data_IF_924708728946
#
_entry.id   IF_924708728946
#
_cell.length_a   1.000
_cell.length_b   1.000
_cell.length_c   1.000
_cell.angle_alpha   90.00
_cell.angle_beta   90.00
_cell.angle_gamma   90.00
#
_symmetry.space_group_name_H-M   'P 1'
#
loop_
_entity.id
_entity.type
_entity.pdbx_description
1 polymer ?
#
# COMPACT_ATOMS: atom_id res chain seq x y z
N UNK A 1 30.92 -2.01 -19.32
CA UNK A 1 29.48 -1.83 -18.76
C UNK A 1 29.39 -0.58 -17.87
N UNK A 2 29.02 0.57 -18.26
CA UNK A 2 29.07 1.79 -17.37
C UNK A 2 28.31 2.01 -16.81
N UNK A 3 28.57 2.02 -15.17
CA UNK A 3 27.94 2.57 -13.94
C UNK A 3 27.43 3.41 -13.86
N UNK A 4 27.31 4.34 -15.42
CA UNK A 4 26.53 5.82 -15.23
C UNK A 4 24.95 5.86 -14.87
N UNK A 5 24.11 4.81 -14.30
CA UNK A 5 22.53 5.15 -13.86
C UNK A 5 22.23 5.58 -13.16
N UNK A 6 21.63 6.63 -13.84
CA UNK A 6 20.80 8.05 -13.30
C UNK A 6 19.41 7.23 -12.35
N UNK A 7 19.21 6.22 -12.23
CA UNK A 7 17.91 5.16 -11.89
C UNK A 7 17.78 5.22 -10.59
N UNK A 8 19.17 5.38 -10.21
CA UNK A 8 19.21 5.12 -8.40
C UNK A 8 19.44 6.09 -7.65
N UNK A 9 18.96 7.44 -8.09
CA UNK A 9 19.20 9.19 -7.21
C UNK A 9 17.69 9.93 -7.30
N UNK A 10 16.41 9.03 -7.55
CA UNK A 10 15.06 9.76 -7.31
C UNK A 10 14.51 9.76 -5.90
N UNK A 11 15.02 10.71 -5.43
CA UNK A 11 13.83 11.00 -3.81
C UNK A 11 12.93 11.77 -4.04
N UNK A 12 11.72 11.64 -3.13
CA UNK A 12 10.64 12.81 -2.84
C UNK A 12 10.36 12.22 -1.50
N UNK A 13 9.69 13.68 -0.62
CA UNK A 13 9.25 13.86 0.26
C UNK A 13 7.69 13.59 0.09
N UNK A 14 6.92 12.57 0.40
CA UNK A 14 5.19 12.42 0.05
C UNK A 14 4.73 13.36 1.65
N UNK A 15 4.45 14.34 1.17
CA UNK A 15 3.32 15.30 1.71
C UNK A 15 2.39 14.82 2.63
N UNK A 16 2.01 14.97 4.02
CA UNK A 16 0.89 14.93 4.26
C UNK A 16 0.92 13.15 4.66
N UNK A 17 1.76 12.59 4.16
CA UNK A 17 2.14 10.62 5.02
C UNK A 17 2.04 10.88 6.72
N UNK A 18 1.63 9.98 6.74
CA UNK A 18 1.21 9.35 8.33
C UNK A 18 2.65 9.00 8.50
N UNK A 19 3.54 9.75 9.72
CA UNK A 19 5.08 8.95 9.82
C UNK A 19 5.12 7.78 10.67
N UNK A 20 3.87 7.79 11.34
CA UNK A 20 3.53 6.65 12.44
C UNK A 20 3.28 5.25 12.00
N UNK A 21 2.48 5.47 10.56
CA UNK A 21 1.28 4.03 9.89
C UNK A 21 2.63 3.54 8.76
N UNK A 22 2.35 2.14 8.62
CA UNK A 22 2.89 1.14 7.81
C UNK A 22 3.25 1.71 6.41
N UNK A 23 4.25 1.49 5.44
CA UNK A 23 4.22 1.61 4.52
C UNK A 23 4.66 0.47 3.25
N UNK A 24 4.00 0.28 2.26
CA UNK A 24 3.91 -0.44 1.30
C UNK A 24 4.56 -0.68 -0.11
N UNK A 25 4.79 -1.56 -1.07
CA UNK A 25 5.12 -0.92 -2.39
C UNK A 25 5.42 -2.10 -3.03
N UNK A 26 4.75 -1.97 -4.11
CA UNK A 26 4.44 -3.12 -5.78
C UNK A 26 5.17 -2.80 -6.57
N UNK A 27 6.11 -3.62 -7.60
CA UNK A 27 6.71 -3.58 -8.64
C UNK A 27 5.26 -4.19 -9.92
N UNK A 28 5.05 -3.38 -10.48
CA UNK A 28 4.35 -3.79 -11.20
C UNK A 28 3.83 -2.89 -12.89
N UNK A 29 4.07 -3.14 -13.89
CA UNK A 29 4.38 -2.50 -15.13
C UNK A 29 4.98 -1.76 -15.51
N UNK A 30 6.00 -1.90 -15.26
CA UNK A 30 6.90 -0.30 -14.98
C UNK A 30 7.07 0.53 -13.78
N UNK A 31 5.59 0.59 -13.13
CA UNK A 31 5.72 1.57 -11.47
C UNK A 31 6.32 0.65 -10.58
N UNK A 32 6.52 1.70 -9.57
CA UNK A 32 6.29 1.72 -8.69
C UNK A 32 5.37 2.14 -7.35
N UNK A 33 4.61 1.19 -7.06
CA UNK A 33 3.57 1.47 -6.56
C UNK A 33 3.88 2.06 -4.68
N UNK A 34 3.74 3.04 -4.44
CA UNK A 34 3.96 3.39 -2.89
C UNK A 34 2.54 3.41 -2.06
N UNK A 35 2.03 2.66 -1.47
CA UNK A 35 0.85 2.96 -0.25
C UNK A 35 1.41 3.60 1.01
N UNK A 36 0.50 4.54 1.60
CA UNK A 36 1.39 5.07 2.43
C UNK A 36 -0.51 5.51 3.17
N UNK A 37 -0.43 5.44 4.61
CA UNK A 37 -1.60 6.47 4.91
C UNK A 37 -1.71 8.00 4.89
N UNK A 38 -2.43 8.79 4.79
CA UNK A 38 -2.99 10.26 4.85
C UNK A 38 -3.25 10.54 5.73
N UNK A 39 -2.06 11.72 6.32
CA UNK A 39 -2.94 12.42 7.63
C UNK A 39 -3.19 13.00 7.84
N UNK A 40 -3.80 13.40 7.12
CA UNK A 40 -5.37 14.63 6.67
C UNK A 40 -6.36 13.42 6.71
N UNK A 41 -6.62 13.06 5.41
CA UNK A 41 -7.83 12.14 5.49
C UNK A 41 -8.14 11.34 5.72
N UNK A 42 -6.72 10.65 6.37
CA UNK A 42 -6.92 8.99 7.26
C UNK A 42 -7.13 8.08 5.78
N UNK A 43 -7.07 8.16 4.94
CA UNK A 43 -7.42 7.21 3.50
C UNK A 43 -5.57 6.29 3.70
N UNK A 44 -5.72 5.44 2.48
CA UNK A 44 -4.44 4.70 2.24
C UNK A 44 -4.77 5.61 0.68
N UNK A 45 -3.57 6.53 0.41
CA UNK A 45 -3.03 6.87 -0.96
C UNK A 45 -1.98 6.18 -1.76
N UNK A 46 -1.83 6.31 -2.74
CA UNK A 46 -1.08 5.40 -3.82
C UNK A 46 -0.08 6.49 -4.21
N UNK A 47 0.96 6.21 -3.94
CA UNK A 47 2.00 7.31 -5.28
C UNK A 47 2.72 6.74 -6.15
N UNK A 48 2.85 6.71 -7.57
CA UNK A 48 3.32 6.20 -8.31
C UNK A 48 4.31 6.62 -9.32
N UNK A 49 5.47 5.44 -9.72
CA UNK A 49 6.80 6.44 -10.24
C UNK A 49 6.88 5.57 -11.41
N UNK A 50 7.22 5.58 -12.63
CA UNK A 50 7.38 5.16 -13.74
C UNK A 50 9.17 5.14 -13.52
N UNK A 51 9.25 3.75 -13.78
CA UNK A 51 11.18 3.58 -13.54
C UNK A 51 11.72 3.22 -14.85
N UNK A 52 11.10 3.27 -15.71
CA UNK A 52 11.61 2.93 -16.85
C UNK A 52 11.44 4.11 -17.91
N UNK A 53 10.55 4.98 -17.61
CA UNK A 53 10.41 6.22 -18.66
C UNK A 53 11.46 7.55 -17.58
N UNK A 54 11.37 7.01 -16.33
CA UNK A 54 12.35 7.61 -15.26
C UNK A 54 11.31 9.34 -15.11
N UNK A 55 9.71 8.45 -14.80
CA UNK A 55 8.86 10.21 -14.57
C UNK A 55 9.20 10.83 -13.12
N UNK A 56 8.89 11.80 -12.51
CA UNK A 56 8.74 11.84 -11.35
C UNK A 56 7.39 10.97 -10.73
N UNK A 57 7.43 10.59 -9.35
CA UNK A 57 6.37 10.54 -8.69
C UNK A 57 4.97 11.19 -8.93
N UNK A 58 3.85 10.73 -9.07
CA UNK A 58 2.99 11.38 -9.43
C UNK A 58 2.07 10.47 -8.44
N UNK A 59 0.82 11.58 -7.30
CA UNK A 59 -0.23 10.98 -6.62
C UNK A 59 -1.26 10.05 -7.46
N UNK A 60 -1.84 8.77 -6.96
CA UNK A 60 -2.56 8.11 -7.63
C UNK A 60 -3.87 7.86 -7.04
N UNK A 61 -4.50 7.00 -6.81
CA UNK A 61 -5.56 6.64 -6.29
C UNK A 61 -5.84 6.79 -4.67
N UNK A 62 -6.38 7.19 -3.73
CA UNK A 62 -6.72 6.73 -2.45
C UNK A 62 -7.91 6.00 -2.20
N UNK A 63 -7.83 5.37 -0.81
CA UNK A 63 -9.11 3.97 -0.85
C UNK A 63 -10.17 5.63 -0.54
N UNK A 64 -11.62 4.97 -0.56
CA UNK A 64 -12.99 5.82 -0.32
C UNK A 64 -12.81 5.97 1.22
N UNK A 65 -14.02 6.69 1.50
CA UNK A 65 -13.71 7.96 2.81
C UNK A 65 -14.08 7.09 3.66
N UNK A 66 -15.20 5.93 3.15
CA UNK A 66 -15.79 4.86 4.21
C UNK A 66 -14.83 3.88 4.82
N UNK A 67 -13.44 3.70 3.76
CA UNK A 67 -12.84 2.81 4.13
C UNK A 67 -11.31 3.69 4.95
N UNK A 68 -11.82 4.32 5.99
CA UNK A 68 -10.82 4.95 6.59
C UNK A 68 -9.46 3.49 7.41
N UNK A 69 -8.55 4.40 7.44
CA UNK A 69 -7.25 3.45 8.03
C UNK A 69 -6.89 4.33 9.47
N UNK A 70 -6.73 2.77 10.43
CA UNK A 70 -5.88 3.48 11.85
C UNK A 70 -4.83 4.08 11.61
N UNK A 71 -4.89 4.92 12.55
CA UNK A 71 -3.14 5.76 13.01
C UNK A 71 -2.48 4.46 13.53
N UNK A 72 -1.41 3.85 13.29
CA UNK A 72 -0.44 3.04 13.40
C UNK A 72 -0.26 1.85 12.42
N UNK A 73 -1.80 1.69 11.93
CA UNK A 73 -1.85 0.82 10.86
C UNK A 73 -0.76 0.07 10.09
N UNK A 74 -0.17 -1.25 10.11
CA UNK A 74 0.39 -1.31 8.93
C UNK A 74 -0.15 -1.65 7.64
N UNK A 75 0.66 -1.60 6.62
CA UNK A 75 -0.13 -1.75 5.27
C UNK A 75 0.72 -2.61 4.41
N UNK A 76 0.13 -3.46 3.99
CA UNK A 76 1.10 -4.88 2.98
C UNK A 76 0.15 -4.67 1.88
N UNK A 77 0.76 -4.47 0.60
CA UNK A 77 0.22 -5.32 -0.60
C UNK A 77 1.29 -6.02 -1.46
N UNK A 78 0.18 -6.56 -2.80
CA UNK A 78 0.67 -7.85 -3.79
C UNK A 78 0.14 -7.03 -4.86
N UNK A 79 0.75 -7.91 -5.86
CA UNK A 79 -0.47 -7.88 -7.39
C UNK A 79 -0.37 -9.13 -7.66
N UNK A 80 -1.35 -9.38 -7.86
CA UNK A 80 -1.73 -10.58 -8.99
C UNK A 80 -0.93 -10.77 -10.15
N UNK A 81 -0.08 -9.94 -10.61
CA UNK A 81 0.82 -10.41 -12.12
C UNK A 81 0.19 -10.02 -13.16
N UNK A 82 -1.38 -9.03 -13.09
CA UNK A 82 -2.43 -8.52 -14.48
C UNK A 82 -2.72 -7.14 -14.10
N UNK A 83 -2.06 -6.76 -13.45
CA UNK A 83 -2.17 -5.23 -12.94
C UNK A 83 -2.92 -4.80 -11.88
N UNK A 84 -3.82 -5.76 -10.63
CA UNK A 84 -4.47 -5.47 -9.76
C UNK A 84 -3.36 -5.49 -8.71
N UNK A 85 -3.57 -3.76 -7.64
CA UNK A 85 -2.72 -4.47 -6.22
C UNK A 85 -3.80 -4.39 -5.43
N UNK A 86 -3.63 -5.29 -4.47
CA UNK A 86 -4.75 -5.70 -3.93
C UNK A 86 -3.72 -4.98 -2.07
N UNK A 87 -4.44 -4.17 -1.55
CA UNK A 87 -3.94 -3.32 -0.84
C UNK A 87 -4.36 -3.75 0.76
N UNK A 88 -3.77 -4.00 2.05
CA UNK A 88 -4.45 -4.30 3.04
C UNK A 88 -4.18 -3.52 4.39
N UNK A 89 -5.09 -2.75 5.04
CA UNK A 89 -5.03 -2.05 6.21
C UNK A 89 -5.71 -2.36 7.15
N UNK A 90 -5.51 -1.66 8.50
CA UNK A 90 -6.75 -2.13 9.37
C UNK A 90 -7.53 -0.37 9.96
N UNK A 91 -8.91 -1.08 9.65
CA UNK A 91 -9.77 0.24 9.59
C UNK A 91 -9.54 1.03 11.38
N UNK A 92 -9.84 1.65 11.29
CA UNK A 92 -10.08 2.41 13.37
C UNK A 92 -10.96 1.71 14.04
N UNK A 93 -12.03 1.02 13.65
CA UNK A 93 -12.70 -0.30 14.17
C UNK A 93 -12.08 -1.76 14.32
N UNK A 94 -10.93 -1.90 14.01
CA UNK A 94 -10.20 -2.79 13.88
C UNK A 94 -11.12 -3.65 13.10
N UNK A 95 -10.78 -4.08 11.78
CA UNK A 95 -11.35 -4.54 10.80
C UNK A 95 -10.12 -4.37 9.82
N UNK A 96 -9.79 -5.99 9.54
CA UNK A 96 -8.91 -5.62 8.45
C UNK A 96 -9.94 -5.37 7.07
N UNK A 97 -9.49 -4.83 6.30
CA UNK A 97 -9.92 -4.09 5.07
C UNK A 97 -8.96 -4.63 3.66
N UNK A 98 -9.64 -5.38 2.95
CA UNK A 98 -8.16 -5.25 1.38
C UNK A 98 -9.38 -4.04 0.59
N UNK A 99 -8.05 -3.42 -0.22
CA UNK A 99 -8.88 -2.38 -1.34
C UNK A 99 -8.23 -3.30 -2.47
N UNK A 100 -8.56 -3.24 -3.76
CA UNK A 100 -8.28 -3.18 -5.17
C UNK A 100 -8.00 -2.24 -5.51
N UNK A 101 -6.48 -1.92 -6.32
CA UNK A 101 -6.12 -1.39 -6.80
C UNK A 101 -5.67 -1.19 -8.52
N UNK A 102 -6.11 -0.59 -9.74
CA UNK A 102 -5.88 -0.84 -10.51
C UNK A 102 -4.18 0.31 -10.96
N UNK A 103 -3.04 -0.81 -11.45
CA UNK A 103 -1.99 -0.93 -11.62
C UNK A 103 -1.43 0.11 -12.84
N UNK A 104 -2.46 1.02 -13.51
CA UNK A 104 -2.28 1.67 -14.62
C UNK A 104 -3.00 3.42 -14.53
N UNK A 105 -2.29 4.34 -15.00
CA UNK A 105 -3.19 5.19 -15.32
C UNK A 105 -4.26 5.96 -14.63
N UNK A 106 -3.59 5.98 -13.84
CA UNK A 106 -4.96 7.06 -12.61
C UNK A 106 -6.07 6.31 -12.22
N UNK A 107 -6.49 6.99 -10.93
CA UNK A 107 -8.25 7.45 -10.59
C UNK A 107 -8.73 5.83 -9.69
N UNK A 108 -8.49 4.91 -10.27
CA UNK A 108 -8.76 3.38 -10.04
C UNK A 108 -9.35 3.17 -9.08
N UNK A 109 -9.12 3.04 -7.52
CA UNK A 109 -9.92 2.12 -6.94
C UNK A 109 -11.29 1.60 -7.22
N UNK A 110 -11.26 0.15 -7.00
CA UNK A 110 -12.46 -0.49 -7.39
C UNK A 110 -12.72 -0.65 -6.02
N UNK A 111 -12.62 -0.93 -5.37
CA UNK A 111 -13.37 -1.17 -4.16
C UNK A 111 -12.83 -1.74 -3.10
N UNK A 112 -13.61 -1.93 -1.85
CA UNK A 112 -12.72 -3.06 -0.91
C UNK A 112 -13.65 -4.07 -0.35
N UNK A 113 -13.06 -5.06 0.32
CA UNK A 113 -13.41 -5.78 1.18
C UNK A 113 -12.98 -5.79 2.60
N UNK A 114 -13.99 -5.90 3.66
CA UNK A 114 -13.67 -6.57 5.11
C UNK A 114 -13.88 -7.86 4.76
N UNK A 115 -12.38 -7.89 5.55
CA UNK A 115 -11.97 -9.57 6.05
C UNK A 115 -12.07 -9.43 7.83
N UNK A 116 -11.26 -10.26 8.16
CA UNK A 116 -10.92 -10.92 10.05
C UNK A 116 -11.04 -9.69 10.20
N UNK A 117 -11.26 -9.70 12.06
CA UNK A 117 -10.54 -8.82 12.84
C UNK A 117 -9.22 -8.76 13.14
N UNK A 118 -8.61 -7.69 13.09
CA UNK A 118 -7.15 -7.55 13.44
C UNK A 118 -7.10 -6.03 13.55
N UNK A 119 -5.78 -6.08 15.21
CA UNK A 119 -5.13 -4.95 15.98
C UNK A 119 -4.44 -4.19 14.81
N UNK A 120 -5.23 -3.05 15.15
CA UNK A 120 -4.27 -1.78 14.43
C UNK A 120 -3.16 -1.98 14.82
N UNK A 121 -2.40 -2.63 15.83
CA UNK A 121 -1.07 -3.14 16.18
C UNK A 121 -0.14 -4.12 15.52
N UNK A 122 -1.06 -5.01 14.59
CA UNK A 122 -0.16 -5.79 14.07
C UNK A 122 0.03 -5.60 12.74
N UNK A 123 0.89 -6.09 13.03
CA UNK A 123 2.00 -6.75 11.58
C UNK A 123 1.56 -7.12 10.15
N UNK A 124 1.54 -6.72 9.14
CA UNK A 124 1.13 -7.40 7.22
C UNK A 124 1.92 -7.43 6.83
N UNK A 125 1.92 -8.81 6.23
CA UNK A 125 2.74 -9.21 4.84
C UNK A 125 1.43 -9.83 4.16
N UNK A 126 1.44 -9.66 2.53
CA UNK A 126 0.55 -9.65 1.71
C UNK A 126 1.04 -10.44 0.45
N UNK A 127 1.07 -11.91 -0.02
CA UNK A 127 1.35 -12.52 -1.32
C UNK A 127 0.81 -12.89 -1.86
N UNK A 128 0.35 -13.10 -3.28
CA UNK A 128 -0.55 -13.61 -4.30
C UNK A 128 0.03 -14.90 -4.77
N UNK A 129 -1.11 -16.01 -4.29
CA UNK A 129 -0.76 -17.06 -4.56
C UNK A 129 -2.12 -17.79 -4.92
N UNK A 130 -2.08 -18.60 -6.25
CA UNK A 130 -2.98 -19.68 -6.56
C UNK A 130 -4.52 -19.30 -6.86
N UNK A 131 -4.24 -17.50 -7.31
CA UNK A 131 -5.52 -16.74 -8.12
C UNK A 131 -6.50 -15.86 -6.74
N UNK A 132 -5.60 -15.51 -5.38
CA UNK A 132 -6.35 -15.31 -4.60
C UNK A 132 -5.04 -14.33 -3.94
N UNK A 133 -5.37 -13.52 -3.04
CA UNK A 133 -4.60 -12.31 -1.91
C UNK A 133 -4.21 -13.92 -0.73
N UNK A 134 -3.41 -13.92 -0.69
CA UNK A 134 -3.24 -14.49 1.50
C UNK A 134 -2.60 -13.23 2.27
N UNK A 135 -2.87 -13.61 3.13
CA UNK A 135 -2.90 -12.48 4.08
C UNK A 135 -2.51 -13.30 5.83
N UNK A 136 -0.67 -12.94 5.69
CA UNK A 136 -0.28 -13.19 6.98
C UNK A 136 0.11 -12.26 8.03
N UNK A 137 -0.87 -12.14 8.48
CA UNK A 137 -0.95 -11.10 9.70
C UNK A 137 -0.21 -11.64 11.02
N UNK A 138 1.20 -10.81 11.29
CA UNK A 138 1.71 -11.36 12.64
C UNK A 138 0.79 -10.73 13.59
N UNK A 139 0.06 -11.51 14.30
CA UNK A 139 -0.57 -10.94 15.80
C UNK A 139 0.82 -10.85 16.73
N UNK A 140 0.23 -8.70 17.21
CA UNK A 140 1.51 -8.98 18.05
C UNK A 140 1.82 -10.14 18.85
N UNK A 141 3.12 -9.87 18.84
CA UNK A 141 3.99 -11.40 19.67
C UNK A 141 4.43 -9.99 21.29
N UNK A 142 2.97 -10.60 22.21
CA UNK A 142 3.48 -9.75 23.51
C UNK A 142 4.93 -9.32 23.99
N UNK A 143 5.85 -8.27 24.09
CA UNK A 143 6.94 -8.31 24.46
C UNK A 143 7.13 -9.35 25.88
N UNK A 144 7.86 -10.05 25.50
CA UNK A 144 8.01 -10.93 26.88
C UNK A 144 8.62 -9.63 28.07
N UNK A 145 8.11 -9.46 29.00
CA UNK A 145 8.65 -9.00 30.56
C UNK A 145 9.61 -9.09 30.99
#
# INVERSE_FOLDING_TARGET
MDFTDSVRNMWMKFPESDQDSGVSCVLADNFNHLYLRNSTTKAVQQWQWDYVDVSNWVLGPRSATNASTARGSDIAAANDGSGTDYVLWTSPNGALIRGMYLGRDSDYFQGYATDETASPSSKMSASFVGGGVEVWSVAHVPELD
#
